data_IF_589915748552
#
_entry.id   IF_589915748552
#
_cell.length_a   1.000
_cell.length_b   1.000
_cell.length_c   1.000
_cell.angle_alpha   90.00
_cell.angle_beta   90.00
_cell.angle_gamma   90.00
#
_symmetry.space_group_name_H-M   'P 1'
#
loop_
_entity.id
_entity.type
_entity.pdbx_description
1 polymer ?
#
# COMPACT_ATOMS: atom_id res chain seq x y z
N UNK A 1 -25.31 3.40 8.26
CA UNK A 1 -23.95 3.81 8.76
C UNK A 1 -24.75 5.69 8.88
N UNK A 2 -24.61 6.27 9.90
CA UNK A 2 -25.16 8.11 10.01
C UNK A 2 -23.69 8.45 9.51
N UNK A 3 -23.40 10.02 9.80
CA UNK A 3 -22.50 10.88 8.85
C UNK A 3 -21.77 10.62 10.03
N UNK A 4 -22.19 10.87 11.11
CA UNK A 4 -20.93 10.44 12.48
C UNK A 4 -20.07 9.00 12.49
N UNK A 5 -20.78 8.45 12.28
CA UNK A 5 -20.30 7.40 12.26
C UNK A 5 -19.33 6.75 11.24
N UNK A 6 -19.60 7.60 9.76
CA UNK A 6 -18.71 7.63 8.69
C UNK A 6 -17.34 8.73 8.97
N UNK A 7 -17.56 9.91 9.52
CA UNK A 7 -16.41 10.63 9.97
C UNK A 7 -15.63 9.81 11.03
N UNK A 8 -16.19 9.11 11.67
CA UNK A 8 -15.47 8.17 12.94
C UNK A 8 -14.98 7.01 12.01
N UNK A 9 -15.24 6.31 11.20
CA UNK A 9 -14.92 5.32 10.53
C UNK A 9 -13.42 5.88 9.49
N UNK A 10 -13.40 6.61 8.81
CA UNK A 10 -12.69 7.82 8.00
C UNK A 10 -11.43 8.43 8.70
N UNK A 11 -11.77 8.46 10.20
CA UNK A 11 -10.89 9.11 11.13
C UNK A 11 -10.08 7.45 11.79
N UNK A 12 -10.30 7.11 11.61
CA UNK A 12 -10.04 5.41 12.43
C UNK A 12 -9.00 5.03 11.14
N UNK A 13 -9.36 5.05 10.05
CA UNK A 13 -8.31 4.38 9.02
C UNK A 13 -7.06 5.48 8.92
N UNK A 14 -7.23 6.99 8.78
CA UNK A 14 -6.55 8.26 8.84
C UNK A 14 -5.29 7.88 9.84
N UNK A 15 -5.85 8.17 11.06
CA UNK A 15 -5.06 7.50 12.77
C UNK A 15 -3.99 6.28 12.15
N UNK A 16 -4.01 5.56 11.05
CA UNK A 16 -3.68 4.11 10.85
C UNK A 16 -2.38 4.57 9.72
N UNK A 17 -2.84 5.24 8.84
CA UNK A 17 -1.90 5.68 7.74
C UNK A 17 -0.61 6.21 7.97
N UNK A 18 -0.31 6.41 8.84
CA UNK A 18 1.18 6.55 9.66
C UNK A 18 1.83 5.44 9.50
N UNK A 19 1.50 4.06 10.57
CA UNK A 19 2.05 3.01 10.40
C UNK A 19 2.41 2.38 8.91
N UNK A 20 1.22 2.27 8.30
CA UNK A 20 1.25 1.85 6.60
C UNK A 20 2.46 2.37 6.45
N UNK A 21 2.86 3.95 6.14
CA UNK A 21 3.38 4.26 5.54
C UNK A 21 4.79 4.44 5.78
N UNK A 22 4.89 4.17 7.05
CA UNK A 22 6.33 3.71 7.75
C UNK A 22 6.84 2.35 7.63
N UNK A 23 5.87 1.43 7.34
CA UNK A 23 6.00 -0.03 7.11
C UNK A 23 6.71 0.13 5.65
N UNK A 24 5.64 0.54 4.82
CA UNK A 24 5.99 0.24 3.52
C UNK A 24 7.01 0.97 2.95
N UNK A 25 7.28 2.65 3.66
CA UNK A 25 8.25 2.97 3.58
C UNK A 25 9.87 2.39 3.58
N UNK A 26 10.19 1.64 4.66
CA UNK A 26 11.03 1.06 5.25
C UNK A 26 11.42 -0.39 4.48
N UNK A 27 10.34 -0.98 3.93
CA UNK A 27 10.68 -1.74 2.84
C UNK A 27 11.11 -1.45 1.54
N UNK A 28 10.50 -0.16 1.24
CA UNK A 28 10.94 0.54 0.04
C UNK A 28 12.38 1.18 0.15
N UNK A 29 12.85 1.75 1.14
CA UNK A 29 13.71 1.96 1.54
C UNK A 29 14.97 0.31 1.27
N UNK A 30 14.61 -0.70 2.26
CA UNK A 30 15.24 -1.86 1.72
C UNK A 30 15.53 -2.74 0.73
N UNK A 31 14.30 -2.79 -0.34
CA UNK A 31 14.71 -2.63 -1.83
C UNK A 31 15.07 -2.48 -2.55
N UNK A 32 15.60 -1.11 -2.28
CA UNK A 32 16.38 0.05 -3.06
C UNK A 32 17.76 -0.03 -2.63
N UNK A 33 17.36 -0.32 -1.48
CA UNK A 33 19.29 -0.07 -1.32
C UNK A 33 19.66 -1.50 -1.66
N UNK A 34 18.98 -2.71 -1.13
CA UNK A 34 19.28 -3.83 -2.01
C UNK A 34 19.82 -3.90 -3.14
N UNK A 35 19.23 -3.55 -4.12
CA UNK A 35 18.98 -3.38 -5.65
C UNK A 35 20.14 -2.72 -5.83
N UNK A 36 20.76 -1.16 -5.41
CA UNK A 36 21.55 -0.15 -5.59
C UNK A 36 22.76 -0.85 -5.19
N UNK A 37 23.28 -2.43 -3.90
CA UNK A 37 24.58 -2.19 -3.74
C UNK A 37 24.89 -3.64 -4.45
N UNK A 38 24.13 -4.17 -5.94
CA UNK A 38 24.36 -5.27 -6.67
C UNK A 38 25.07 -4.48 -7.99
N UNK A 39 25.95 -3.45 -8.14
CA UNK A 39 26.00 -2.62 -9.10
C UNK A 39 26.27 -1.64 -9.42
N UNK A 40 26.66 -0.68 -10.89
CA UNK A 40 26.39 0.49 -10.82
C UNK A 40 24.87 1.11 -11.25
N UNK A 41 24.58 2.14 -10.37
CA UNK A 41 23.69 2.68 -10.73
C UNK A 41 22.95 4.49 -11.21
N UNK A 42 22.88 4.45 -12.33
CA UNK A 42 22.80 5.79 -12.62
C UNK A 42 21.32 5.52 -12.58
N UNK A 43 20.73 7.39 -12.01
CA UNK A 43 19.44 7.17 -12.12
C UNK A 43 18.65 7.95 -13.43
N UNK A 44 17.75 7.56 -14.05
CA UNK A 44 16.99 7.72 -15.15
C UNK A 44 15.78 8.26 -15.32
N UNK A 45 15.05 8.54 -15.90
CA UNK A 45 13.62 9.41 -16.33
C UNK A 45 12.72 8.24 -16.10
N UNK A 46 13.03 7.05 -16.15
CA UNK A 46 12.06 5.34 -15.41
C UNK A 46 11.77 5.66 -14.28
N UNK A 47 13.43 5.54 -13.47
CA UNK A 47 13.15 5.39 -12.11
C UNK A 47 12.09 6.45 -11.38
N UNK A 48 12.64 7.88 -11.78
CA UNK A 48 11.38 8.62 -11.51
C UNK A 48 9.79 8.14 -11.88
N UNK A 49 9.43 7.94 -13.05
CA UNK A 49 8.44 7.10 -13.04
C UNK A 49 7.58 6.36 -12.49
N UNK A 50 9.11 4.87 -12.22
CA UNK A 50 8.51 4.32 -11.77
C UNK A 50 8.20 4.70 -9.83
N UNK A 51 8.64 5.78 -9.35
CA UNK A 51 8.84 5.91 -7.84
C UNK A 51 7.12 6.25 -8.10
N UNK A 52 7.12 7.31 -8.83
CA UNK A 52 5.86 7.92 -8.89
C UNK A 52 4.52 7.00 -9.57
N UNK A 53 4.23 6.00 -9.99
CA UNK A 53 3.66 5.11 -9.89
C UNK A 53 3.36 4.35 -8.83
N UNK A 54 4.66 3.70 -8.11
CA UNK A 54 4.89 3.15 -6.76
C UNK A 54 4.02 3.95 -5.49
N UNK A 55 4.59 5.31 -5.58
CA UNK A 55 3.23 6.06 -4.43
C UNK A 55 2.06 5.93 -4.50
N UNK A 56 1.58 6.34 -6.08
CA UNK A 56 0.20 6.40 -6.02
C UNK A 56 -0.42 5.50 -5.63
N UNK A 57 0.17 4.29 -6.78
CA UNK A 57 0.06 2.80 -5.99
C UNK A 57 -0.48 2.26 -5.01
N UNK A 58 0.67 2.51 -4.11
CA UNK A 58 0.26 2.30 -2.03
C UNK A 58 -0.59 3.50 -1.46
N UNK A 59 -0.74 4.49 -1.90
CA UNK A 59 -2.08 5.06 -1.53
C UNK A 59 -3.27 4.69 -1.97
N UNK A 60 -3.44 4.66 -3.09
CA UNK A 60 -4.72 3.54 -3.61
C UNK A 60 -4.93 2.49 -3.01
N UNK A 61 -3.20 1.44 -2.30
CA UNK A 61 -3.81 0.21 -1.88
C UNK A 61 -4.31 0.55 -0.14
N UNK A 62 -3.42 1.26 0.41
CA UNK A 62 -4.20 2.07 1.59
C UNK A 62 -5.74 2.23 1.29
N UNK A 63 -5.92 3.39 0.49
CA UNK A 63 -7.35 3.56 0.21
C UNK A 63 -8.63 2.50 0.31
N UNK A 64 -8.01 1.24 -0.28
CA UNK A 64 -9.14 -0.02 -0.60
C UNK A 64 -9.78 -0.43 1.15
N UNK A 65 -8.69 -0.24 2.16
CA UNK A 65 -9.78 -0.61 3.20
C UNK A 65 -10.94 0.22 3.53
N UNK A 66 -10.71 1.47 3.24
CA UNK A 66 -11.96 2.26 3.61
C UNK A 66 -13.23 2.31 2.51
N UNK A 67 -12.86 2.08 1.24
CA UNK A 67 -13.31 2.01 0.30
C UNK A 67 -14.43 0.20 0.28
N UNK A 68 -13.72 -0.55 1.05
CA UNK A 68 -14.40 -1.88 1.25
C UNK A 68 -15.36 -1.90 2.24
N UNK A 69 -15.27 -0.96 3.16
CA UNK A 69 -15.97 -0.79 4.46
C UNK A 69 -16.97 -0.09 3.74
N UNK A 70 -17.07 0.95 3.17
CA UNK A 70 -18.10 1.74 2.37
C UNK A 70 -18.57 0.66 1.42
N UNK A 71 -18.31 0.26 0.56
CA UNK A 71 -19.21 -0.89 -0.57
C UNK A 71 -19.58 -1.74 0.41
N UNK A 72 -19.67 -2.14 1.74
CA UNK A 72 -19.86 -3.52 2.26
C UNK A 72 -21.43 -2.59 3.10
N UNK A 73 -21.09 -1.67 3.36
CA UNK A 73 -22.18 -0.18 3.94
C UNK A 73 -23.15 -0.16 2.62
N UNK A 74 -23.22 0.24 1.40
CA UNK A 74 -24.01 0.74 0.44
C UNK A 74 -24.56 0.10 -0.33
N UNK A 75 -23.32 -1.15 -0.50
CA UNK A 75 -23.73 -1.86 -1.70
C UNK A 75 -24.69 -3.06 -0.79
N UNK A 76 -23.81 -3.58 0.19
CA UNK A 76 -24.18 -5.16 0.77
C UNK A 76 -25.16 -4.52 1.90
N UNK A 77 -25.27 -3.00 2.43
CA UNK A 77 -26.34 -2.87 3.68
C UNK A 77 -25.71 -3.42 4.78
N UNK A 78 -24.16 -3.73 5.17
CA UNK A 78 -23.45 -4.37 5.82
C UNK A 78 -23.84 -6.02 6.50
N UNK A 79 -24.31 -6.77 5.30
CA UNK A 79 -24.57 -8.30 5.15
C UNK A 79 -23.23 -8.89 6.04
N UNK A 80 -22.25 -8.51 5.38
CA UNK A 80 -21.00 -9.15 5.36
C UNK A 80 -20.13 -8.67 6.88
N UNK A 81 -20.09 -7.35 7.27
CA UNK A 81 -19.89 -7.20 8.31
C UNK A 81 -18.63 -6.37 8.48
N UNK A 82 -17.86 -6.14 7.03
CA UNK A 82 -16.17 -5.63 6.86
C UNK A 82 -15.53 -5.13 8.01
N UNK A 83 -16.61 -4.16 8.20
CA UNK A 83 -16.50 -3.36 9.61
C UNK A 83 -15.50 -3.99 10.95
N UNK A 84 -16.34 -5.13 11.59
CA UNK A 84 -15.58 -5.95 12.36
C UNK A 84 -14.22 -6.38 12.31
N UNK A 85 -13.89 -6.79 10.70
CA UNK A 85 -12.57 -7.28 10.46
C UNK A 85 -11.76 -6.66 9.70
N UNK A 86 -12.08 -5.05 10.39
CA UNK A 86 -10.81 -3.73 9.85
C UNK A 86 -9.70 -4.01 10.16
N UNK A 87 -9.38 -4.71 11.35
CA UNK A 87 -7.60 -5.00 12.00
C UNK A 87 -7.04 -5.81 11.00
N UNK A 88 -8.24 -6.72 10.75
CA UNK A 88 -7.20 -7.97 9.74
C UNK A 88 -7.02 -7.57 8.29
N UNK A 89 -7.75 -6.82 7.74
CA UNK A 89 -8.15 -5.86 6.53
C UNK A 89 -6.73 -5.08 6.32
N UNK A 90 -6.83 -4.25 7.62
CA UNK A 90 -5.25 -3.45 7.83
C UNK A 90 -4.17 -4.36 8.00
N UNK A 91 -4.16 -5.37 8.59
CA UNK A 91 -2.60 -6.27 8.92
C UNK A 91 -1.97 -7.01 7.33
N UNK A 92 -3.59 -7.69 6.95
CA UNK A 92 -2.89 -8.17 5.45
C UNK A 92 -2.84 -7.39 4.54
N UNK A 93 -3.33 -5.71 4.53
CA UNK A 93 -3.27 -4.78 3.45
C UNK A 93 -1.57 -4.37 3.72
N UNK A 94 -1.23 -3.95 5.05
CA UNK A 94 0.70 -3.72 4.99
C UNK A 94 0.74 -4.76 4.53
N UNK A 95 0.77 -6.24 5.06
CA UNK A 95 1.62 -7.05 4.66
C UNK A 95 1.77 -7.55 2.72
N UNK A 96 0.84 -7.07 2.22
CA UNK A 96 0.79 -7.50 0.69
C UNK A 96 1.54 -6.11 0.52
N UNK A 97 1.59 -4.90 1.00
CA UNK A 97 2.02 -3.76 0.25
C UNK A 97 3.50 -3.90 0.50
N UNK A 98 4.08 -4.14 1.85
CA UNK A 98 5.51 -4.82 1.48
C UNK A 98 5.66 -5.77 1.14
N UNK A 99 4.94 -6.32 0.64
CA UNK A 99 5.27 -8.20 -0.24
C UNK A 99 5.60 -7.40 -1.61
N UNK A 100 4.80 -6.52 -2.53
CA UNK A 100 4.28 -5.92 -3.45
C UNK A 100 5.35 -4.81 -3.52
N UNK A 101 5.67 -4.02 -2.44
CA UNK A 101 7.05 -3.23 -2.53
C UNK A 101 8.56 -3.75 -2.83
N UNK A 102 8.41 -4.87 -2.23
CA UNK A 102 9.54 -5.90 -2.09
C UNK A 102 9.94 -6.20 -4.04
N UNK A 103 8.48 -6.93 -4.13
CA UNK A 103 8.59 -7.80 -5.47
C UNK A 103 8.44 -7.00 -6.41
N UNK A 104 7.88 -5.62 -6.22
CA UNK A 104 8.22 -4.30 -7.15
C UNK A 104 9.59 -4.09 -7.65
N UNK A 105 10.42 -3.49 -6.32
CA UNK A 105 11.84 -3.43 -6.40
C UNK A 105 12.65 -4.60 -6.82
N UNK A 106 12.62 -5.40 -6.81
CA UNK A 106 13.60 -6.92 -6.87
C UNK A 106 12.74 -7.24 -8.78
N UNK A 107 11.88 -6.46 -9.31
CA UNK A 107 11.70 -6.96 -10.50
C UNK A 107 12.54 -5.76 -11.23
N UNK A 108 12.00 -4.33 -10.86
CA UNK A 108 13.08 -3.68 -11.50
C UNK A 108 14.51 -3.32 -11.27
N UNK A 109 14.82 -4.04 -10.15
CA UNK A 109 16.69 -4.81 -10.39
C UNK A 109 16.76 -5.47 -10.96
N UNK A 110 16.02 -6.50 -11.32
CA UNK A 110 16.50 -8.30 -11.68
C UNK A 110 16.25 -7.84 -13.60
N UNK A 111 15.47 -6.72 -14.18
CA UNK A 111 14.94 -6.41 -15.25
C UNK A 111 16.52 -6.61 -16.45
N UNK A 112 17.86 -5.84 -15.88
CA UNK A 112 18.91 -5.89 -16.48
C UNK A 112 19.93 -7.40 -16.73
N UNK A 113 19.30 -8.34 -16.43
CA UNK A 113 20.09 -9.49 -16.25
C UNK A 113 18.93 -10.68 -16.93
N UNK A 114 17.63 -10.25 -16.81
CA UNK A 114 16.63 -10.98 -17.69
C UNK A 114 16.39 -10.96 -19.55
N UNK A 115 17.27 -10.31 -19.70
CA UNK A 115 17.51 -9.78 -21.24
C UNK A 115 19.25 -9.78 -21.84
#
# INVERSE_FOLDING_TARGET
MTIEQLKSNIKWWESKRWIYNVAVGLFGIFGIYDGLSRGEYSWTIDDTIGILIWGIGANIFYSLGILLELFDWYYLKNKVGIKRFRMIFFVIGILFSCFWTLWCSWLYFAKPHLW
#
